data_IF_616789479111
#
_entry.id   IF_616789479111
#
_cell.length_a   1.000
_cell.length_b   1.000
_cell.length_c   1.000
_cell.angle_alpha   90.00
_cell.angle_beta   90.00
_cell.angle_gamma   90.00
#
_symmetry.space_group_name_H-M   'P 1'
#
loop_
_entity.id
_entity.type
_entity.pdbx_description
1 polymer ?
#
# COMPACT_ATOMS: atom_id res chain seq x y z
N UNK A 1 -22.62 -15.03 -5.51
CA UNK A 1 -22.47 -14.40 -6.19
C UNK A 1 -23.71 -14.39 -7.01
N UNK A 2 -24.90 -13.56 -7.35
CA UNK A 2 -25.89 -13.90 -8.15
C UNK A 2 -25.80 -12.80 -9.50
N UNK A 3 -25.41 -11.54 -9.40
CA UNK A 3 -25.38 -10.02 -9.88
C UNK A 3 -24.09 -9.80 -9.63
N UNK A 4 -23.62 -8.52 -10.59
CA UNK A 4 -22.96 -7.57 -10.46
C UNK A 4 -23.21 -6.44 -11.51
N UNK A 5 -23.51 -5.44 -10.51
CA UNK A 5 -23.91 -3.64 -11.68
C UNK A 5 -22.70 -3.01 -11.18
N UNK A 6 -22.57 -2.34 -12.26
CA UNK A 6 -21.44 -1.30 -12.57
C UNK A 6 -22.42 0.12 -11.89
N UNK A 7 -21.83 0.67 -11.36
CA UNK A 7 -22.62 2.15 -10.67
C UNK A 7 -22.06 3.30 -11.04
N UNK A 8 -20.75 3.11 -11.04
CA UNK A 8 -20.08 4.59 -11.16
C UNK A 8 -18.18 3.74 -11.99
N UNK A 9 -17.70 4.43 -12.98
CA UNK A 9 -16.69 4.03 -12.98
C UNK A 9 -15.67 5.37 -12.27
N UNK A 10 -14.38 5.03 -11.66
CA UNK A 10 -13.73 6.52 -11.72
C UNK A 10 -11.98 5.92 -12.00
N UNK A 11 -11.11 7.29 -12.09
CA UNK A 11 -9.92 6.76 -12.18
C UNK A 11 -9.46 5.47 -11.93
N UNK A 12 -9.14 5.03 -10.77
CA UNK A 12 -8.28 4.17 -9.82
C UNK A 12 -9.31 2.72 -9.30
N UNK A 13 -10.92 3.43 -9.63
CA UNK A 13 -11.46 2.38 -8.92
C UNK A 13 -12.81 2.14 -9.51
N UNK A 14 -13.48 1.15 -9.21
CA UNK A 14 -15.31 0.87 -9.90
C UNK A 14 -15.77 1.14 -8.52
N UNK A 15 -17.14 1.23 -8.92
CA UNK A 15 -17.77 1.23 -7.18
C UNK A 15 -19.36 0.46 -8.14
N UNK A 16 -19.58 -0.85 -7.23
CA UNK A 16 -20.26 -1.50 -8.08
C UNK A 16 -21.28 -1.96 -6.90
N UNK A 17 -22.38 -2.95 -7.81
CA UNK A 17 -23.59 -3.33 -6.55
C UNK A 17 -23.45 -4.83 -6.64
N UNK A 18 -23.20 -5.47 -5.63
CA UNK A 18 -23.14 -6.92 -5.75
C UNK A 18 -24.27 -7.57 -5.12
N UNK A 19 -24.95 -8.39 -5.68
CA UNK A 19 -26.05 -9.34 -4.81
C UNK A 19 -25.65 -10.98 -4.36
N UNK A 20 -26.00 -11.32 -3.43
CA UNK A 20 -25.61 -12.84 -2.86
C UNK A 20 -27.25 -13.50 -2.83
N UNK A 21 -27.44 -14.37 -2.42
CA UNK A 21 -28.41 -15.18 -1.72
C UNK A 21 -27.78 -15.39 -0.20
N UNK A 22 -28.83 -15.14 0.66
CA UNK A 22 -28.60 -15.51 2.28
C UNK A 22 -28.77 -16.79 2.35
N UNK A 23 -28.47 -17.13 3.75
CA UNK A 23 -28.75 -18.69 3.86
C UNK A 23 -30.16 -19.30 3.85
N UNK A 24 -31.11 -18.02 4.38
CA UNK A 24 -32.64 -17.94 4.23
C UNK A 24 -33.48 -18.20 3.29
N UNK A 25 -32.42 -17.62 1.99
CA UNK A 25 -33.34 -17.30 0.75
C UNK A 25 -33.32 -16.12 0.24
N UNK A 26 -33.18 -15.44 1.21
CA UNK A 26 -33.30 -13.76 1.26
C UNK A 26 -32.12 -13.27 0.42
N UNK A 27 -32.38 -11.61 -0.16
CA UNK A 27 -31.14 -11.40 -1.26
C UNK A 27 -30.47 -10.06 -0.39
N UNK A 28 -29.28 -10.04 -0.72
CA UNK A 28 -28.23 -9.79 0.08
C UNK A 28 -27.36 -8.42 -0.67
N UNK A 29 -27.64 -7.25 -0.32
CA UNK A 29 -26.77 -6.65 -1.61
C UNK A 29 -25.75 -5.82 -0.50
N UNK A 30 -24.89 -5.80 -1.44
CA UNK A 30 -23.61 -4.70 -1.24
C UNK A 30 -23.04 -4.00 -1.94
N UNK A 31 -22.79 -2.39 -2.33
CA UNK A 31 -22.07 -1.68 -2.78
C UNK A 31 -20.97 -1.38 -1.85
N UNK A 32 -19.90 -1.91 -3.01
CA UNK A 32 -18.46 -1.74 -2.96
C UNK A 32 -17.47 -0.93 -3.89
N UNK A 33 -16.70 -0.72 -3.36
CA UNK A 33 -15.37 0.09 -4.17
C UNK A 33 -14.77 -1.59 -4.88
N UNK A 34 -14.55 -1.54 -6.25
CA UNK A 34 -14.01 -2.39 -6.74
C UNK A 34 -12.28 -1.84 -7.19
N UNK A 35 -11.32 -2.68 -6.53
CA UNK A 35 -9.51 -1.65 -6.54
C UNK A 35 -9.02 -2.90 -7.28
N UNK A 36 -8.07 -2.58 -8.01
CA UNK A 36 -7.22 -3.84 -8.62
C UNK A 36 -6.17 -4.53 -8.26
N UNK A 37 -6.28 -3.21 -6.74
CA UNK A 37 -4.98 -3.96 -5.85
C UNK A 37 -3.67 -2.75 -5.82
N UNK A 38 -2.77 -3.16 -4.95
CA UNK A 38 -1.79 -2.26 -4.68
C UNK A 38 -0.74 -2.50 -4.10
N UNK A 39 0.47 -2.45 -4.32
CA UNK A 39 2.28 -2.90 -3.89
C UNK A 39 2.40 -1.80 -2.10
N UNK A 40 2.37 -2.32 -1.20
CA UNK A 40 3.22 -1.47 -0.54
C UNK A 40 4.43 -1.66 0.11
N UNK A 41 5.79 -1.37 -0.08
CA UNK A 41 6.61 -1.87 0.31
C UNK A 41 7.42 -1.35 1.48
N UNK A 42 8.53 -1.70 1.98
CA UNK A 42 9.27 -1.71 3.00
C UNK A 42 11.28 -1.26 2.35
N UNK A 43 11.51 -0.57 1.75
CA UNK A 43 13.02 -0.27 1.41
C UNK A 43 13.61 -0.36 2.57
N UNK A 44 14.66 -1.35 2.68
CA UNK A 44 15.83 -1.39 3.73
C UNK A 44 17.05 -1.20 3.11
N UNK A 45 17.80 0.24 4.13
CA UNK A 45 18.90 0.06 3.33
C UNK A 45 20.05 -0.64 4.15
N UNK A 46 21.34 -1.20 3.52
CA UNK A 46 22.01 -2.00 3.78
C UNK A 46 22.89 -1.56 5.42
N UNK A 47 22.74 0.04 5.29
CA UNK A 47 22.81 0.15 7.51
C UNK A 47 21.72 -0.03 7.60
N UNK A 48 20.56 -0.42 7.70
CA UNK A 48 19.24 -0.98 8.64
C UNK A 48 18.27 -0.35 8.58
N UNK A 49 18.43 1.35 8.16
CA UNK A 49 17.61 2.23 7.93
C UNK A 49 16.69 1.36 6.62
N UNK A 50 15.10 2.49 7.40
CA UNK A 50 14.05 2.35 6.55
C UNK A 50 13.49 3.29 5.59
N UNK A 51 13.58 3.33 4.79
CA UNK A 51 13.44 4.83 3.69
C UNK A 51 11.29 5.06 4.06
N UNK A 52 11.00 5.79 4.61
CA UNK A 52 9.91 6.50 4.41
C UNK A 52 9.62 7.48 3.79
N UNK A 53 8.48 7.64 3.49
CA UNK A 53 8.03 8.90 2.65
C UNK A 53 7.12 9.80 3.43
N UNK A 54 7.10 10.95 3.13
CA UNK A 54 5.94 12.08 3.31
C UNK A 54 5.17 12.37 2.47
N UNK A 55 3.73 12.28 2.57
CA UNK A 55 2.93 12.08 0.97
C UNK A 55 1.76 13.14 1.67
N UNK A 56 1.60 14.08 0.40
CA UNK A 56 0.34 14.57 0.65
C UNK A 56 -0.79 14.22 0.17
N UNK A 57 -1.91 13.82 1.00
CA UNK A 57 -2.98 12.71 0.72
C UNK A 57 -4.14 14.03 0.92
N UNK A 58 -4.07 14.45 -0.08
CA UNK A 58 -5.53 15.62 -0.53
C UNK A 58 -7.14 15.07 0.12
N UNK A 59 -7.05 13.77 0.27
CA UNK A 59 -8.45 13.53 -0.05
C UNK A 59 -8.55 13.58 1.68
N UNK A 60 -8.03 13.81 2.63
CA UNK A 60 -7.67 13.81 3.79
C UNK A 60 -7.18 14.81 4.42
N UNK A 61 -6.74 15.98 3.34
CA UNK A 61 -6.03 17.28 3.73
C UNK A 61 -4.72 17.29 4.72
N UNK A 62 -3.44 15.80 4.61
CA UNK A 62 -2.82 15.71 5.58
C UNK A 62 -1.49 15.50 5.01
N UNK A 63 -0.35 15.93 5.25
CA UNK A 63 0.94 15.21 4.98
C UNK A 63 1.29 13.80 5.70
N UNK A 64 1.07 12.68 5.31
CA UNK A 64 1.08 11.46 6.08
C UNK A 64 2.45 10.53 6.16
N UNK A 65 2.91 10.20 7.68
CA UNK A 65 4.29 8.96 7.13
C UNK A 65 3.58 7.96 7.13
N UNK A 66 4.30 7.29 5.46
CA UNK A 66 4.06 6.17 4.61
C UNK A 66 5.28 5.51 4.54
N UNK A 67 4.97 4.00 4.06
CA UNK A 67 6.08 3.14 3.47
C UNK A 67 5.37 3.60 1.31
N UNK A 68 6.16 3.74 0.65
CA UNK A 68 6.11 3.94 -0.44
C UNK A 68 4.86 2.88 -1.08
N UNK A 69 3.94 3.27 -2.24
CA UNK A 69 3.27 1.78 -1.98
C UNK A 69 2.63 2.86 -3.57
N UNK A 70 1.77 1.92 -4.47
CA UNK A 70 0.39 2.25 -5.50
C UNK A 70 -0.04 0.84 -6.13
N UNK A 71 -0.62 1.79 -6.99
CA UNK A 71 -2.03 1.02 -7.36
C UNK A 71 -1.18 -0.10 -8.42
N UNK A 72 -1.98 -1.33 -8.76
CA UNK A 72 -1.36 -2.53 -9.63
C UNK A 72 -2.14 -1.60 -11.25
N UNK A 73 -1.24 -1.63 -11.77
CA UNK A 73 -1.85 -1.15 -13.54
C UNK A 73 -2.34 -2.18 -13.88
N UNK A 74 -3.30 -2.57 -15.02
CA UNK A 74 -4.21 -3.61 -15.66
C UNK A 74 -3.50 -4.52 -16.06
N UNK A 75 -3.22 -6.29 -15.32
CA UNK A 75 -2.78 -7.16 -16.05
C UNK A 75 -0.78 -6.72 -15.38
N UNK A 76 -0.73 -5.80 -14.63
CA UNK A 76 0.69 -6.20 -13.57
C UNK A 76 0.85 -7.01 -12.63
N UNK A 77 1.78 -7.23 -12.55
CA UNK A 77 2.49 -8.25 -11.17
C UNK A 77 2.52 -7.14 -10.10
N UNK A 78 1.85 -8.17 -8.62
CA UNK A 78 2.41 -7.04 -7.60
C UNK A 78 4.01 -6.74 -7.70
N UNK A 79 4.82 -7.57 -7.94
CA UNK A 79 6.25 -7.89 -7.69
C UNK A 79 7.13 -6.44 -8.76
N UNK A 80 6.04 -6.70 -9.90
CA UNK A 80 6.74 -5.67 -10.75
C UNK A 80 5.97 -3.97 -10.17
N UNK A 81 5.49 -4.03 -10.17
CA UNK A 81 4.45 -2.65 -9.46
C UNK A 81 5.07 -2.17 -8.14
N UNK A 82 5.19 -3.37 -7.09
CA UNK A 82 6.45 -3.13 -6.17
C UNK A 82 7.88 -2.31 -6.45
N UNK A 83 8.53 -3.26 -7.43
CA UNK A 83 9.83 -2.65 -8.33
C UNK A 83 9.45 -1.05 -8.57
N UNK A 84 8.43 -0.85 -9.05
CA UNK A 84 7.94 0.56 -10.30
C UNK A 84 7.90 1.33 -8.86
N UNK A 85 7.03 1.24 -8.09
CA UNK A 85 6.60 2.39 -7.12
C UNK A 85 8.16 3.02 -6.18
N UNK A 86 8.54 1.68 -5.78
CA UNK A 86 9.63 1.80 -4.53
C UNK A 86 10.91 2.63 -5.02
N UNK A 87 11.22 3.04 -6.96
CA UNK A 87 12.31 3.81 -7.80
C UNK A 87 11.21 4.91 -7.88
N UNK A 88 9.83 4.97 -8.40
CA UNK A 88 9.29 6.70 -8.61
C UNK A 88 9.46 7.22 -7.33
N UNK A 89 9.03 6.63 -6.32
CA UNK A 89 8.24 7.44 -5.40
C UNK A 89 10.03 7.55 -4.26
N UNK A 90 10.45 6.73 -4.00
CA UNK A 90 11.80 7.01 -3.62
C UNK A 90 13.20 7.43 -3.84
N UNK A 91 13.24 7.50 -5.39
CA UNK A 91 14.84 7.46 -5.79
C UNK A 91 15.52 6.33 -5.47
N UNK A 92 14.93 5.11 -5.46
CA UNK A 92 15.86 3.86 -5.02
C UNK A 92 15.63 2.59 -5.92
N UNK A 93 16.52 2.36 -6.66
CA UNK A 93 16.02 0.64 -7.11
C UNK A 93 16.69 -0.05 -6.09
N UNK A 94 15.34 -1.61 -6.56
CA UNK A 94 15.48 -2.56 -5.45
C UNK A 94 16.11 -3.98 -6.39
N UNK A 95 17.39 -3.84 -5.77
CA UNK A 95 18.14 -5.03 -6.27
C UNK A 95 17.31 -6.56 -5.88
N UNK A 96 16.83 -6.65 -4.74
CA UNK A 96 16.27 -7.72 -4.29
C UNK A 96 14.68 -7.22 -3.80
N UNK A 97 13.64 -8.00 -4.16
CA UNK A 97 12.32 -7.53 -3.90
C UNK A 97 11.87 -8.74 -3.33
N UNK A 98 11.43 -8.99 -1.61
CA UNK A 98 10.57 -10.38 -1.23
C UNK A 98 9.59 -9.88 -0.69
N UNK A 99 8.66 -10.96 -1.41
CA UNK A 99 7.12 -10.93 -0.55
C UNK A 99 7.14 -11.47 0.29
N UNK A 100 6.25 -10.13 1.58
CA UNK A 100 6.26 -10.45 3.03
C UNK A 100 4.93 -10.76 3.42
N UNK A 101 3.97 -9.95 2.71
CA UNK A 101 2.56 -10.42 3.07
C UNK A 101 1.46 -10.23 2.46
N UNK A 102 0.15 -10.29 2.66
CA UNK A 102 -0.88 -9.95 1.61
C UNK A 102 -2.19 -9.82 2.67
N UNK A 103 -2.93 -8.80 2.83
CA UNK A 103 -4.03 -8.28 2.99
C UNK A 103 -4.95 -7.61 2.75
N UNK A 104 -6.01 -7.37 3.52
CA UNK A 104 -7.19 -6.67 2.74
C UNK A 104 -7.89 -4.97 4.20
N UNK A 105 -7.42 -3.68 3.48
CA UNK A 105 -7.46 -3.01 4.33
C UNK A 105 -8.56 -2.41 4.89
N UNK A 106 -9.58 -2.45 4.03
CA UNK A 106 -11.12 -2.57 4.14
C UNK A 106 -11.86 -3.34 3.61
N UNK A 107 -12.19 -5.06 4.31
CA UNK A 107 -12.79 -5.64 3.25
C UNK A 107 -14.76 -5.79 3.07
N UNK A 108 -14.63 -4.79 4.19
CA UNK A 108 -16.09 -4.62 4.56
C UNK A 108 -16.74 -3.48 3.47
N UNK A 109 -16.28 -2.60 2.67
CA UNK A 109 -16.24 -1.88 1.64
C UNK A 109 -15.40 -2.18 0.57
N UNK A 110 -14.27 -2.24 0.60
CA UNK A 110 -13.06 -2.39 -0.35
C UNK A 110 -12.90 -3.85 -1.32
N UNK A 111 -11.85 -3.83 -2.15
CA UNK A 111 -12.21 -5.14 -2.77
C UNK A 111 -10.70 -4.88 -2.33
N UNK A 112 -9.99 -3.95 -2.18
CA UNK A 112 -8.47 -3.98 -2.70
C UNK A 112 -7.95 -5.11 -1.89
N UNK A 113 -6.87 -5.67 -2.44
CA UNK A 113 -5.49 -5.90 -1.95
C UNK A 113 -4.11 -5.76 -2.24
N UNK A 114 -3.60 -5.22 -1.04
CA UNK A 114 -2.54 -4.44 -0.53
C UNK A 114 -1.34 -5.95 -0.44
N UNK A 115 -0.25 -5.66 -1.23
CA UNK A 115 1.03 -6.74 -1.22
C UNK A 115 2.29 -6.26 -0.80
N UNK A 116 2.43 -6.50 0.32
CA UNK A 116 3.19 -6.53 0.79
C UNK A 116 4.91 -7.15 0.48
N UNK A 117 5.76 -6.13 0.65
CA UNK A 117 7.56 -6.32 -0.15
C UNK A 117 8.41 -6.01 1.00
N UNK A 118 9.23 -6.31 0.96
CA UNK A 118 10.27 -5.59 1.71
C UNK A 118 11.54 -5.50 0.92
N UNK A 119 12.10 -4.51 0.41
CA UNK A 119 13.00 -4.01 -0.93
C UNK A 119 14.48 -4.22 0.38
N UNK A 120 15.71 -4.51 -0.44
CA UNK A 120 16.81 -4.65 -0.14
C UNK A 120 17.39 -4.46 -1.07
N UNK A 121 18.92 -3.87 -0.91
CA UNK A 121 20.12 -3.94 -2.07
C UNK A 121 20.03 -2.78 -2.75
N UNK A 122 19.58 -1.63 -1.97
CA UNK A 122 18.91 -0.39 -2.50
C UNK A 122 20.21 0.19 -3.27
N UNK A 123 20.10 0.74 -4.44
CA UNK A 123 20.75 2.20 -5.49
C UNK A 123 20.28 2.74 -5.49
N UNK A 124 20.78 3.91 -5.43
CA UNK A 124 20.15 5.10 -5.30
C UNK A 124 19.99 5.62 -6.95
N UNK A 125 18.66 6.32 -7.45
CA UNK A 125 18.36 6.73 -8.84
C UNK A 125 17.60 7.98 -8.94
N UNK A 126 17.36 8.49 -9.30
CA UNK A 126 15.36 9.53 -9.55
C UNK A 126 15.03 9.20 -9.20
N UNK A 127 14.18 10.41 -8.32
CA UNK A 127 12.39 10.20 -8.42
C UNK A 127 11.68 10.44 -9.43
N UNK A 128 10.62 10.06 -9.66
CA UNK A 128 9.81 10.10 -10.97
C UNK A 128 8.07 10.34 -10.54
N UNK A 129 7.95 11.12 -9.69
CA UNK A 129 6.67 11.49 -9.46
C UNK A 129 5.71 11.02 -10.32
N UNK A 130 4.59 10.87 -9.92
CA UNK A 130 3.45 11.34 -11.03
C UNK A 130 2.94 12.53 -10.95
N UNK A 131 1.69 13.34 -12.16
CA UNK A 131 1.40 14.50 -11.86
C UNK A 131 0.76 14.68 -10.74
N UNK A 132 1.13 15.19 -9.83
CA UNK A 132 0.40 16.36 -8.91
C UNK A 132 0.85 15.39 -7.32
N UNK A 133 1.57 14.38 -7.71
CA UNK A 133 2.09 13.62 -6.09
C UNK A 133 3.03 14.70 -5.67
N UNK A 134 3.42 14.86 -3.98
CA UNK A 134 4.41 15.41 -3.56
C UNK A 134 4.73 14.74 -2.42
N UNK A 135 6.07 14.16 -2.64
CA UNK A 135 6.52 13.21 -1.92
C UNK A 135 8.16 13.74 -1.22
N UNK A 136 8.28 13.53 -0.12
CA UNK A 136 9.58 14.01 0.23
C UNK A 136 10.42 12.56 0.74
N UNK A 137 10.99 12.10 0.75
CA UNK A 137 12.36 10.75 1.08
C UNK A 137 12.76 11.10 2.34
N UNK A 138 12.92 9.83 2.81
CA UNK A 138 13.34 10.08 4.78
C UNK A 138 14.03 8.82 4.81
N UNK A 139 15.25 8.37 4.83
CA UNK A 139 15.94 7.58 5.67
C UNK A 139 15.89 7.32 6.99
N UNK A 140 15.08 6.79 7.27
CA UNK A 140 15.11 6.90 9.05
C UNK A 140 15.63 5.43 9.87
N UNK A 141 16.52 5.12 10.96
CA UNK A 141 16.91 4.36 12.40
C UNK A 141 15.81 3.80 12.26
N UNK A 142 15.29 2.14 12.29
CA UNK A 142 14.29 1.08 12.71
C UNK A 142 14.00 1.56 14.08
N UNK A 143 14.72 1.65 15.13
CA UNK A 143 14.19 2.34 16.73
C UNK A 143 13.63 3.77 15.91
N UNK A 144 13.46 4.57 15.26
CA UNK A 144 12.97 6.18 15.29
C UNK A 144 11.83 5.10 14.93
N UNK A 145 11.55 3.99 13.58
CA UNK A 145 10.17 4.22 13.01
C UNK A 145 9.54 3.36 13.96
N UNK A 146 9.87 2.75 15.27
CA UNK A 146 9.57 2.34 16.12
C UNK A 146 8.77 2.74 17.10
N UNK A 147 9.43 4.22 17.15
CA UNK A 147 9.27 5.18 18.36
C UNK A 147 7.75 5.94 17.61
N UNK A 148 7.86 6.40 16.13
CA UNK A 148 7.10 7.08 15.42
C UNK A 148 5.65 6.12 15.25
N UNK A 149 5.18 4.43 15.07
CA UNK A 149 4.27 4.12 15.40
C UNK A 149 3.63 4.46 16.65
N UNK A 150 4.88 4.10 17.81
CA UNK A 150 4.03 4.16 18.92
C UNK A 150 3.55 5.43 19.94
N UNK A 151 4.34 6.41 19.13
CA UNK A 151 3.72 7.73 19.74
C UNK A 151 2.24 8.37 18.48
N UNK A 152 2.36 7.58 17.72
CA UNK A 152 0.93 8.05 16.73
C UNK A 152 1.60 8.72 15.65
N UNK A 153 2.75 8.51 15.43
CA UNK A 153 3.39 9.88 14.26
C UNK A 153 2.96 9.41 12.99
N UNK A 154 2.94 7.89 12.35
CA UNK A 154 2.79 7.30 11.73
C UNK A 154 1.33 6.57 11.93
N UNK A 155 0.33 7.33 10.73
CA UNK A 155 -1.73 7.38 10.53
C UNK A 155 -1.94 6.48 9.49
N UNK A 156 -0.76 6.41 8.99
CA UNK A 156 -1.48 5.25 7.51
C UNK A 156 -1.72 4.07 7.66
N UNK A 157 -2.74 3.90 7.67
CA UNK A 157 -3.28 1.87 8.07
C UNK A 157 -2.17 0.73 7.62
N UNK A 158 -2.15 1.16 6.00
CA UNK A 158 -1.08 -0.25 5.55
C UNK A 158 0.11 0.00 5.58
N UNK A 159 0.67 1.62 6.32
CA UNK A 159 1.97 1.71 6.95
C UNK A 159 2.38 0.55 7.80
N UNK A 160 1.16 0.86 8.90
CA UNK A 160 1.18 0.47 10.59
C UNK A 160 1.22 -0.72 9.92
N UNK A 161 0.63 -1.34 9.26
CA UNK A 161 0.28 -3.07 9.50
C UNK A 161 1.39 -3.68 8.90
N UNK A 162 1.92 -3.18 7.79
CA UNK A 162 3.05 -3.78 6.70
C UNK A 162 4.44 -3.65 7.99
N UNK A 163 4.82 -2.52 8.58
CA UNK A 163 5.55 -2.53 9.41
C UNK A 163 5.55 -3.25 10.75
N UNK A 164 4.22 -3.11 11.53
CA UNK A 164 4.34 -3.76 12.57
C UNK A 164 4.69 -5.89 12.49
N UNK A 165 3.57 -6.46 11.13
CA UNK A 165 3.85 -7.37 10.70
C UNK A 165 5.54 -8.13 10.84
N UNK A 166 6.03 -6.88 9.65
CA UNK A 166 7.50 -7.14 9.33
C UNK A 166 8.35 -7.14 10.67
N UNK A 167 8.09 -6.45 11.66
CA UNK A 167 9.01 -6.41 12.97
C UNK A 167 8.16 -7.33 14.06
N UNK A 168 7.34 -7.70 14.08
CA UNK A 168 6.82 -8.85 14.64
C UNK A 168 7.70 -10.41 14.47
N UNK A 169 7.74 -10.73 12.58
CA UNK A 169 8.27 -11.92 12.45
C UNK A 169 10.24 -11.60 12.38
N UNK A 170 10.17 -10.14 12.24
CA UNK A 170 12.04 -10.12 12.70
C UNK A 170 12.65 -9.88 13.86
N UNK A 171 11.58 -9.64 14.96
CA UNK A 171 11.66 -10.18 16.91
C UNK A 171 12.57 -11.07 17.22
N UNK A 172 13.49 -10.79 17.60
CA UNK A 172 14.52 -11.93 18.47
C UNK A 172 13.46 -12.68 19.62
#
# INVERSE_FOLDING_TARGET
MKSRELLLTCMKFDVVRLRFEGPDGSEIIRDVVEHPGAAVIIPQLDDGRIVLIRNLRRTVGKVLWELPAGTLEPGEAPETCAAREVEEETGYRAGTLKPLTEFFPSPGILTERMYGFVATELEPTAQALDAGEEIEVFPIPQWQVRDMLKDGHIEDGKTIALLLYWMHIHSP
#
